data_IF_397936761887
#
_entry.id   IF_397936761887
#
_cell.length_a   1.000
_cell.length_b   1.000
_cell.length_c   1.000
_cell.angle_alpha   90.00
_cell.angle_beta   90.00
_cell.angle_gamma   90.00
#
_symmetry.space_group_name_H-M   'P 1'
#
loop_
_entity.id
_entity.type
_entity.pdbx_description
1 polymer ?
#
# COMPACT_ATOMS: atom_id res chain seq x y z
N UNK A 1 -19.65 2.30 14.27
CA UNK A 1 -18.42 2.23 14.68
C UNK A 1 -17.67 1.25 15.78
N UNK A 2 -18.90 0.13 16.40
CA UNK A 2 -18.66 -1.00 17.52
C UNK A 2 -17.75 -1.74 16.95
N UNK A 3 -16.87 -1.79 17.77
CA UNK A 3 -15.48 -2.66 17.91
C UNK A 3 -13.73 -1.89 17.18
N UNK A 4 -14.25 -0.73 16.70
CA UNK A 4 -13.29 0.17 15.86
C UNK A 4 -12.64 0.88 16.97
N UNK A 5 -11.72 0.94 17.00
CA UNK A 5 -11.16 1.90 18.43
C UNK A 5 -9.33 2.68 17.75
N UNK A 6 -9.29 3.51 18.17
CA UNK A 6 -8.46 4.36 17.55
C UNK A 6 -6.88 4.10 18.27
N UNK A 7 -5.84 3.62 17.29
CA UNK A 7 -4.44 3.14 18.06
C UNK A 7 -3.27 4.45 18.35
N UNK A 8 -3.46 4.94 16.60
CA UNK A 8 -2.72 6.01 16.75
C UNK A 8 -3.47 7.09 16.09
N UNK A 9 -3.07 8.57 16.91
CA UNK A 9 -4.04 9.72 16.38
C UNK A 9 -2.93 10.93 15.62
N UNK A 10 -3.66 12.05 15.07
CA UNK A 10 -2.87 13.06 14.68
C UNK A 10 -1.36 12.92 14.09
N UNK A 11 -1.49 12.60 12.74
CA UNK A 11 -0.17 12.22 11.92
C UNK A 11 -0.82 12.66 10.63
N UNK A 12 0.09 12.82 9.77
CA UNK A 12 0.34 14.34 8.23
C UNK A 12 -1.19 13.29 7.69
N UNK A 13 -0.13 12.21 6.65
CA UNK A 13 -0.82 11.38 6.09
C UNK A 13 -0.54 10.08 6.01
N UNK A 14 -1.41 8.99 6.25
CA UNK A 14 -0.54 7.57 7.08
C UNK A 14 -0.52 6.27 5.16
N UNK A 15 0.21 5.95 4.82
CA UNK A 15 0.67 4.98 3.85
C UNK A 15 1.21 3.81 3.92
N UNK A 16 0.88 2.51 3.13
CA UNK A 16 1.12 1.47 2.79
C UNK A 16 1.78 1.03 3.97
N UNK A 17 0.37 0.73 4.46
CA UNK A 17 0.75 0.16 6.12
C UNK A 17 1.31 -1.39 6.05
N UNK A 18 2.24 -2.07 6.75
CA UNK A 18 2.69 -3.64 6.62
C UNK A 18 2.53 -4.21 8.01
N UNK A 19 1.99 -5.27 8.38
CA UNK A 19 2.52 -6.15 9.25
C UNK A 19 3.73 -6.91 9.03
N UNK A 20 4.65 -7.14 10.16
CA UNK A 20 5.81 -7.65 10.07
C UNK A 20 6.42 -7.90 11.63
N UNK A 21 7.13 -8.92 12.04
CA UNK A 21 7.67 -9.11 13.28
C UNK A 21 6.77 -8.43 14.42
N UNK A 22 5.79 -8.89 14.75
CA UNK A 22 5.05 -8.40 15.60
C UNK A 22 4.73 -6.89 16.11
N UNK A 23 4.97 -5.97 14.58
CA UNK A 23 4.69 -4.93 14.89
C UNK A 23 3.93 -4.31 13.63
N UNK A 24 2.85 -3.07 13.18
CA UNK A 24 2.78 -2.44 12.46
C UNK A 24 3.93 -1.57 11.37
N UNK A 25 4.14 -1.40 10.61
CA UNK A 25 5.06 -0.26 9.80
C UNK A 25 3.83 0.56 9.08
N UNK A 26 4.44 1.71 8.95
CA UNK A 26 3.34 2.67 8.26
C UNK A 26 4.43 3.98 7.49
N UNK A 27 4.10 4.40 6.47
CA UNK A 27 4.61 5.57 6.21
C UNK A 27 3.65 6.78 6.44
N UNK A 28 4.64 7.68 7.49
CA UNK A 28 3.81 8.94 6.94
C UNK A 28 4.53 9.82 6.24
N UNK A 29 3.24 9.67 5.18
CA UNK A 29 4.28 10.33 3.67
C UNK A 29 4.24 11.98 3.82
N UNK A 30 3.22 12.36 4.45
CA UNK A 30 3.45 13.66 4.24
C UNK A 30 4.30 14.46 5.85
N UNK A 31 4.84 13.46 6.29
CA UNK A 31 5.44 13.87 8.00
C UNK A 31 6.43 13.30 7.51
N UNK A 32 7.11 12.63 6.15
CA UNK A 32 8.52 12.07 5.93
C UNK A 32 8.73 11.39 6.92
N UNK A 33 8.32 10.47 7.09
CA UNK A 33 8.82 9.39 8.27
C UNK A 33 8.01 8.34 8.13
N UNK A 34 8.89 6.91 8.04
CA UNK A 34 8.45 5.87 8.23
C UNK A 34 8.49 5.32 9.79
N UNK A 35 7.19 4.53 9.93
CA UNK A 35 6.49 5.04 11.46
C UNK A 35 6.44 2.95 12.18
N UNK A 36 7.35 2.81 12.79
CA UNK A 36 7.04 0.98 13.31
C UNK A 36 5.82 1.51 15.24
N UNK A 37 4.91 0.88 14.79
CA UNK A 37 3.89 1.04 15.96
C UNK A 37 3.49 -0.79 16.83
N UNK A 38 3.05 -0.68 17.99
CA UNK A 38 3.01 -1.54 18.16
C UNK A 38 1.78 -1.94 18.48
N UNK A 39 1.35 -3.36 19.29
CA UNK A 39 0.04 -3.77 19.09
C UNK A 39 -0.77 -2.44 19.95
N UNK A 40 0.14 -2.38 21.05
CA UNK A 40 -0.54 -1.45 22.12
C UNK A 40 -0.84 0.75 21.72
N UNK A 41 -0.21 0.71 20.51
CA UNK A 41 -0.35 2.09 20.24
C UNK A 41 1.01 3.04 20.06
N UNK A 42 2.35 2.57 20.72
CA UNK A 42 3.43 3.07 20.79
C UNK A 42 3.71 2.84 19.54
N UNK A 43 4.45 4.29 19.12
CA UNK A 43 4.75 5.04 18.15
C UNK A 43 6.16 5.38 18.21
N UNK A 44 7.42 4.96 17.38
CA UNK A 44 8.48 5.01 16.99
C UNK A 44 8.63 5.71 15.52
N UNK A 45 10.07 6.79 15.26
CA UNK A 45 9.77 6.63 13.90
C UNK A 45 11.36 6.03 13.81
N UNK A 46 11.09 5.03 12.41
CA UNK A 46 11.87 3.92 12.41
C UNK A 46 13.21 5.12 11.37
N UNK A 47 12.80 5.68 10.49
CA UNK A 47 13.92 6.38 9.49
C UNK A 47 13.24 7.54 8.87
N UNK A 48 13.39 8.66 8.63
CA UNK A 48 13.16 9.81 8.16
C UNK A 48 13.72 10.05 6.38
N UNK A 49 12.69 10.19 5.77
CA UNK A 49 12.56 9.98 4.07
C UNK A 49 11.86 11.02 3.66
N UNK A 50 11.74 11.30 2.68
CA UNK A 50 11.26 12.53 2.16
C UNK A 50 10.26 11.81 1.84
N UNK A 51 8.94 11.86 2.19
CA UNK A 51 7.75 10.98 0.46
C UNK A 51 7.95 9.59 0.44
N UNK A 52 7.92 8.97 2.17
CA UNK A 52 7.71 7.67 1.77
C UNK A 52 6.40 7.08 1.60
N UNK A 53 5.93 5.97 0.88
CA UNK A 53 4.86 5.21 0.40
C UNK A 53 5.02 3.89 0.55
N UNK A 54 4.67 2.75 -0.39
CA UNK A 54 5.16 1.66 -0.24
C UNK A 54 6.25 1.02 0.55
N UNK A 55 5.46 -0.10 1.44
CA UNK A 55 6.88 -1.27 2.20
C UNK A 55 7.23 -2.46 1.93
N UNK A 56 7.56 -2.94 2.03
CA UNK A 56 8.16 -4.51 1.60
C UNK A 56 9.63 -4.87 2.38
N UNK A 57 9.47 -6.00 2.27
CA UNK A 57 11.13 -6.86 3.10
C UNK A 57 11.93 -7.20 2.13
N UNK A 58 13.00 -7.43 1.90
CA UNK A 58 13.82 -8.53 1.21
C UNK A 58 14.23 -9.71 2.06
N UNK A 59 14.23 -10.96 1.11
CA UNK A 59 14.38 -12.21 2.08
C UNK A 59 15.64 -12.02 3.76
N UNK A 60 16.30 -11.34 3.37
CA UNK A 60 17.71 -10.50 4.13
C UNK A 60 17.20 -9.93 5.36
N UNK A 61 16.05 -9.80 5.49
CA UNK A 61 15.49 -8.61 6.40
C UNK A 61 15.69 -7.36 5.98
N UNK A 62 16.05 -6.57 5.29
CA UNK A 62 16.48 -5.52 4.79
C UNK A 62 14.88 -4.73 4.48
N UNK A 63 14.47 -3.61 4.94
CA UNK A 63 13.23 -3.02 4.41
C UNK A 63 13.35 -1.95 3.10
N UNK A 64 12.57 -1.99 1.76
CA UNK A 64 12.32 -1.42 1.46
C UNK A 64 11.12 -0.38 1.20
N UNK A 65 11.56 0.51 0.67
CA UNK A 65 10.43 1.62 0.87
C UNK A 65 10.67 2.41 -0.48
N UNK A 66 9.28 2.54 -0.94
CA UNK A 66 9.22 4.01 -2.35
C UNK A 66 9.48 5.23 -1.93
N UNK A 67 10.12 5.74 -2.45
CA UNK A 67 10.05 7.91 -1.95
C UNK A 67 10.12 8.12 -3.58
N UNK A 68 8.62 9.11 -2.86
CA UNK A 68 7.45 9.14 -4.39
C UNK A 68 7.91 9.56 -5.11
N UNK A 69 8.50 11.27 -4.86
CA UNK A 69 8.68 12.43 -5.38
C UNK A 69 10.06 11.90 -5.96
N UNK A 70 11.17 11.40 -5.28
CA UNK A 70 12.82 10.84 -5.53
C UNK A 70 12.81 9.81 -6.88
N UNK A 71 11.34 9.58 -7.18
CA UNK A 71 11.30 8.69 -8.08
C UNK A 71 12.30 7.61 -8.03
N UNK A 72 12.34 7.06 -6.74
CA UNK A 72 13.52 5.60 -6.06
C UNK A 72 13.34 4.84 -5.35
N UNK A 73 13.42 3.30 -4.90
CA UNK A 73 13.34 2.36 -3.94
C UNK A 73 14.21 2.68 -3.01
N UNK A 74 14.24 3.02 -2.19
CA UNK A 74 15.42 3.21 -0.31
C UNK A 74 15.76 1.45 -0.24
N UNK A 75 16.75 1.27 0.48
CA UNK A 75 16.96 -0.02 1.00
C UNK A 75 17.21 0.59 2.92
N UNK A 76 16.79 -0.26 3.81
CA UNK A 76 16.91 0.17 4.85
C UNK A 76 17.67 -1.22 5.93
N UNK A 77 18.72 -1.16 6.24
CA UNK A 77 19.40 -2.54 6.64
C UNK A 77 19.11 -2.39 8.50
N UNK A 78 17.98 -1.60 8.78
CA UNK A 78 18.08 -1.82 10.22
C UNK A 78 19.53 -0.81 10.93
N UNK A 79 20.05 0.12 10.34
CA UNK A 79 20.89 1.43 10.93
C UNK A 79 21.33 2.19 9.60
N UNK A 80 21.55 1.54 8.13
CA UNK A 80 21.55 2.55 6.99
C UNK A 80 20.85 2.97 5.80
N UNK A 81 20.45 3.60 5.34
CA UNK A 81 19.48 4.28 4.27
C UNK A 81 20.32 4.52 3.86
N UNK A 82 20.04 3.50 2.01
CA UNK A 82 20.71 4.21 1.03
C UNK A 82 19.38 3.80 -0.46
N UNK A 83 19.65 4.30 -1.39
CA UNK A 83 19.28 3.81 -2.95
C UNK A 83 19.24 2.59 -3.13
N UNK A 84 18.02 1.83 -3.48
CA UNK A 84 18.28 0.58 -3.61
C UNK A 84 18.44 0.39 -5.94
N UNK A 85 17.46 1.23 -5.75
CA UNK A 85 17.08 1.37 -7.24
C UNK A 85 16.80 2.46 -7.92
N UNK A 86 17.14 3.39 -8.69
CA UNK A 86 16.67 4.19 -9.39
C UNK A 86 15.56 4.32 -10.47
N UNK A 87 14.07 4.63 -10.08
CA UNK A 87 13.04 4.45 -10.97
C UNK A 87 13.20 5.71 -12.23
N UNK A 88 13.57 6.38 -11.71
CA UNK A 88 13.43 8.05 -12.60
C UNK A 88 13.63 7.48 -13.90
N UNK A 89 14.50 6.92 -14.91
CA UNK A 89 14.31 6.37 -15.81
C UNK A 89 13.38 5.46 -16.26
N UNK A 90 12.45 5.58 -15.45
CA UNK A 90 10.69 4.46 -15.94
C UNK A 90 9.56 5.10 -15.93
N UNK A 91 9.97 6.40 -14.94
CA UNK A 91 8.70 7.04 -14.02
C UNK A 91 9.14 8.65 -14.30
N UNK A 92 8.12 8.86 -15.23
CA UNK A 92 8.50 10.35 -15.49
C UNK A 92 8.07 11.39 -14.23
N UNK A 93 7.03 10.96 -13.25
CA UNK A 93 6.32 11.29 -12.21
C UNK A 93 6.51 10.61 -11.11
N UNK A 94 5.75 10.62 -9.76
CA UNK A 94 5.83 9.94 -8.70
C UNK A 94 5.99 8.23 -9.04
N UNK A 95 6.71 7.76 -8.24
CA UNK A 95 6.14 6.49 -7.38
C UNK A 95 5.27 6.15 -6.81
N UNK A 96 4.46 4.88 -6.41
CA UNK A 96 3.84 5.05 -5.17
C UNK A 96 3.34 3.64 -4.55
N UNK A 97 2.79 2.67 -3.93
CA UNK A 97 3.01 1.85 -3.34
C UNK A 97 3.62 0.69 -3.83
N UNK A 98 3.81 -0.23 -2.95
CA UNK A 98 5.03 -1.47 -3.44
C UNK A 98 4.73 -2.72 -2.77
N UNK A 99 5.12 -3.57 -3.10
CA UNK A 99 4.76 -5.03 -2.25
C UNK A 99 6.04 -5.79 -3.01
N UNK A 100 6.40 -6.91 -2.27
CA UNK A 100 7.91 -7.53 -2.06
C UNK A 100 7.56 -9.25 -2.27
N UNK A 101 7.91 -10.03 -3.18
CA UNK A 101 7.35 -11.34 -3.16
C UNK A 101 8.32 -12.40 -2.36
N UNK A 102 8.52 -13.24 -2.19
CA UNK A 102 9.16 -14.48 -1.17
C UNK A 102 10.44 -14.18 -1.87
N UNK A 103 11.16 -14.12 -3.54
CA UNK A 103 11.94 -14.04 -3.52
C UNK A 103 12.94 -12.58 -3.35
N UNK A 104 11.85 -11.32 -3.38
CA UNK A 104 12.89 -10.19 -3.22
C UNK A 104 12.44 -9.28 -4.63
N UNK A 105 11.83 -9.49 -5.40
CA UNK A 105 11.33 -8.58 -6.31
C UNK A 105 10.16 -7.92 -5.93
N UNK A 106 10.19 -6.74 -5.83
CA UNK A 106 9.23 -5.53 -5.06
C UNK A 106 8.98 -4.81 -6.55
N UNK A 107 7.54 -5.33 -6.60
CA UNK A 107 6.62 -4.19 -7.93
C UNK A 107 5.92 -3.13 -7.05
N UNK A 108 6.06 -2.21 -8.10
CA UNK A 108 6.17 -0.93 -7.86
C UNK A 108 5.31 0.13 -8.53
N UNK A 109 4.36 0.56 -8.07
CA UNK A 109 3.38 1.42 -8.67
C UNK A 109 3.93 2.87 -8.99
N UNK A 110 3.33 3.27 -10.09
CA UNK A 110 3.39 5.03 -10.51
C UNK A 110 2.24 5.43 -10.52
N UNK A 111 2.22 6.82 -10.84
CA UNK A 111 1.20 7.95 -11.09
C UNK A 111 1.40 7.58 -12.10
N UNK A 112 2.11 8.11 -13.46
CA UNK A 112 2.34 8.09 -14.62
C UNK A 112 1.97 9.40 -15.20
N UNK A 113 1.73 10.55 -14.27
CA UNK A 113 1.27 11.80 -14.81
C UNK A 113 1.00 12.30 -13.33
N UNK A 114 1.75 14.57 -13.62
CA UNK A 114 1.59 14.98 -12.70
C UNK A 114 0.01 15.60 -11.95
N UNK A 115 0.02 14.65 -10.70
CA UNK A 115 -1.00 14.20 -10.06
C UNK A 115 -1.25 15.59 -9.38
N UNK A 116 -0.28 16.04 -8.98
CA UNK A 116 -0.42 17.52 -8.17
C UNK A 116 -0.18 18.59 -9.00
N UNK A 117 0.11 18.72 -9.92
CA UNK A 117 -0.29 19.59 -10.79
C UNK A 117 -1.78 19.71 -11.56
N UNK A 118 -2.56 18.50 -11.03
CA UNK A 118 -4.16 18.41 -11.88
C UNK A 118 -3.77 17.55 -12.77
N UNK A 119 -3.31 17.34 -13.81
CA UNK A 119 -3.40 16.47 -15.18
C UNK A 119 -3.88 15.15 -15.10
N UNK A 120 -4.81 14.98 -16.28
CA UNK A 120 -5.33 14.26 -16.44
C UNK A 120 -5.02 12.80 -16.15
N UNK A 121 -6.02 11.48 -15.42
CA UNK A 121 -5.08 10.29 -15.45
C UNK A 121 -4.51 9.91 -16.72
N UNK A 122 -3.72 9.41 -16.38
CA UNK A 122 -2.92 8.70 -17.99
C UNK A 122 -2.18 7.27 -17.36
N UNK A 123 -2.37 6.13 -17.83
CA UNK A 123 -1.86 5.05 -17.68
C UNK A 123 -0.84 4.84 -17.67
N UNK A 124 0.17 4.21 -16.63
CA UNK A 124 1.72 3.90 -16.91
C UNK A 124 2.02 2.54 -16.57
N UNK A 125 3.20 2.44 -16.60
CA UNK A 125 3.68 0.51 -16.49
C UNK A 125 3.85 0.95 -14.78
N UNK A 126 3.60 -0.74 -14.61
CA UNK A 126 3.91 -1.41 -12.98
C UNK A 126 5.76 -1.93 -13.20
N UNK A 127 6.16 -1.37 -12.13
CA UNK A 127 7.87 -1.76 -12.05
C UNK A 127 7.86 -2.81 -11.68
N UNK A 128 9.09 -3.61 -11.64
CA UNK A 128 9.77 -4.02 -10.77
C UNK A 128 11.36 -3.99 -10.77
N UNK A 129 11.58 -4.08 -9.29
CA UNK A 129 13.24 -4.09 -8.73
C UNK A 129 13.32 -5.29 -8.03
N UNK A 130 14.68 -5.72 -8.79
CA UNK A 130 15.40 -6.93 -8.44
C UNK A 130 15.76 -7.09 -7.25
N UNK A 131 16.36 -8.15 -6.09
CA UNK A 131 17.03 -7.86 -5.06
C UNK A 131 18.61 -7.51 -5.21
N UNK A 132 19.03 -7.75 -6.94
CA UNK A 132 20.33 -6.66 -7.14
C UNK A 132 20.08 -5.29 -7.16
N UNK A 133 18.80 -4.56 -7.24
CA UNK A 133 18.73 -3.44 -7.31
C UNK A 133 18.07 -3.19 -9.04
N UNK A 134 18.75 -3.82 -9.72
CA UNK A 134 18.11 -3.95 -11.26
C UNK A 134 16.59 -3.67 -11.13
N UNK A 135 16.15 -2.73 -12.21
CA UNK A 135 14.77 -2.49 -12.43
C UNK A 135 14.22 -2.31 -14.20
N UNK A 136 12.72 -2.69 -13.97
CA UNK A 136 12.36 -3.07 -15.79
C UNK A 136 10.77 -2.59 -15.98
N UNK A 137 10.33 -2.43 -16.73
CA UNK A 137 8.93 -2.19 -16.60
C UNK A 137 8.42 -4.08 -16.82
N UNK A 138 7.15 -4.66 -16.63
CA UNK A 138 6.98 -5.67 -16.33
C UNK A 138 5.49 -5.99 -16.26
N UNK A 139 4.61 -4.45 -16.27
CA UNK A 139 3.35 -4.54 -17.11
C UNK A 139 3.27 -3.53 -17.37
N UNK A 140 2.24 -2.70 -18.69
CA UNK A 140 1.38 -1.78 -19.16
C UNK A 140 0.35 -1.09 -18.83
N UNK A 141 0.03 -0.09 -18.95
CA UNK A 141 -1.64 0.01 -19.04
C UNK A 141 -2.35 0.20 -17.74
N UNK A 142 -1.68 0.55 -16.72
CA UNK A 142 -2.52 0.49 -15.56
C UNK A 142 -2.73 1.95 -15.14
N UNK A 143 -4.22 2.09 -14.93
CA UNK A 143 -4.46 3.95 -14.30
C UNK A 143 -4.32 4.05 -12.99
N UNK A 144 -3.08 4.44 -12.53
CA UNK A 144 -2.75 4.90 -11.00
C UNK A 144 -3.05 3.66 -10.06
N UNK A 145 -1.91 2.86 -10.25
CA UNK A 145 -1.49 1.74 -9.98
C UNK A 145 -1.21 1.97 -8.07
N UNK A 146 -2.25 1.25 -7.69
CA UNK A 146 -1.76 1.72 -5.97
C UNK A 146 -1.82 0.50 -4.61
N UNK A 147 -2.66 0.37 -3.70
CA UNK A 147 -1.86 -0.72 -2.91
C UNK A 147 -1.97 -2.07 -3.95
N UNK A 148 -0.91 -3.19 -3.67
CA UNK A 148 -0.53 -4.36 -4.16
C UNK A 148 -0.24 -5.63 -3.39
N UNK A 149 -1.16 -6.72 -3.80
CA UNK A 149 -1.08 -7.68 -2.40
C UNK A 149 -0.34 -9.52 -3.51
N UNK A 150 0.33 -10.42 -3.05
CA UNK A 150 0.27 -11.40 -3.44
C UNK A 150 -0.65 -12.36 -3.04
N UNK A 151 -1.03 -13.27 -3.62
CA UNK A 151 -1.93 -14.33 -2.75
C UNK A 151 -1.30 -15.10 -2.11
N UNK A 152 -2.09 -15.97 -1.15
CA UNK A 152 -0.96 -16.76 0.20
C UNK A 152 -0.03 -18.06 -0.45
N UNK A 153 -0.27 -18.45 -1.72
CA UNK A 153 0.17 -19.59 -2.58
C UNK A 153 1.55 -18.80 -3.64
N UNK A 154 1.24 -17.57 -3.26
CA UNK A 154 2.66 -16.50 -4.03
C UNK A 154 2.29 -16.87 -5.79
N UNK A 155 1.29 -16.72 -5.79
CA UNK A 155 1.28 -17.19 -7.62
C UNK A 155 0.27 -16.39 -8.33
N UNK A 156 -0.29 -15.09 -7.72
CA UNK A 156 -0.80 -14.31 -8.36
C UNK A 156 -0.75 -12.85 -7.64
N UNK A 157 -0.22 -11.87 -8.41
CA UNK A 157 -0.55 -10.41 -7.85
C UNK A 157 -1.49 -9.61 -8.09
N UNK A 158 -1.94 -8.94 -7.26
CA UNK A 158 -3.28 -8.19 -7.29
C UNK A 158 -2.57 -6.80 -6.96
N UNK A 159 -3.62 -5.73 -7.68
CA UNK A 159 -2.43 -4.55 -8.20
C UNK A 159 -4.03 -3.98 -8.11
N UNK A 160 -4.26 -2.70 -6.99
CA UNK A 160 -5.20 -1.77 -6.77
C UNK A 160 -5.06 -1.09 -8.11
N UNK A 161 -6.19 -0.53 -9.28
CA UNK A 161 -5.73 0.61 -10.21
C UNK A 161 -6.81 1.52 -9.51
N UNK A 162 -6.79 2.93 -9.02
CA UNK A 162 -7.73 3.76 -8.73
C UNK A 162 -8.53 4.43 -9.28
N UNK A 163 -7.88 4.79 -10.61
CA UNK A 163 -8.66 5.64 -11.56
C UNK A 163 -9.20 4.37 -12.39
N UNK A 164 -8.51 2.98 -12.74
CA UNK A 164 -9.13 1.59 -13.08
C UNK A 164 -10.40 1.53 -12.63
N UNK A 165 -10.60 2.17 -11.11
CA UNK A 165 -11.73 1.09 -10.41
C UNK A 165 -12.41 -0.21 -10.22
N UNK A 166 -10.36 -0.72 -9.69
CA UNK A 166 -11.04 -2.53 -10.42
C UNK A 166 -9.67 -2.56 -9.30
N UNK A 167 -9.50 -3.86 -9.29
CA UNK A 167 -8.07 -4.68 -9.04
C UNK A 167 -7.78 -5.64 -10.09
N UNK A 168 -6.55 -5.30 -10.31
CA UNK A 168 -6.46 -6.29 -11.57
C UNK A 168 -5.63 -7.45 -10.97
N UNK A 169 -5.48 -8.98 -12.06
CA UNK A 169 -4.75 -9.51 -11.43
C UNK A 169 -4.11 -9.94 -12.68
N UNK A 170 -2.28 -10.67 -11.92
CA UNK A 170 -1.53 -11.23 -12.52
C UNK A 170 -1.13 -12.51 -12.14
N UNK A 171 -0.47 -13.51 -12.97
CA UNK A 171 -0.23 -14.65 -12.70
C UNK A 171 1.24 -13.98 -12.14
N UNK A 172 1.38 -14.62 -11.35
CA UNK A 172 2.98 -14.38 -10.99
C UNK A 172 4.04 -15.27 -10.89
N UNK A 173 5.38 -15.09 -11.68
CA UNK A 173 6.34 -16.73 -12.20
C UNK A 173 7.32 -16.08 -10.79
N UNK A 174 7.70 -17.10 -10.58
CA UNK A 174 8.89 -17.54 -9.72
C UNK A 174 10.07 -16.59 -9.94
N UNK A 175 10.28 -16.07 -11.38
CA UNK A 175 11.63 -15.04 -11.95
C UNK A 175 10.62 -13.59 -11.75
N UNK A 176 9.70 -13.53 -10.73
CA UNK A 176 9.33 -11.74 -11.01
C UNK A 176 8.39 -11.47 -12.31
N UNK A 177 8.14 -12.15 -13.03
CA UNK A 177 7.50 -11.96 -14.42
C UNK A 177 5.76 -11.94 -14.30
N UNK A 178 4.88 -11.47 -15.46
CA UNK A 178 3.83 -11.44 -15.18
C UNK A 178 3.44 -11.83 -16.37
N UNK A 179 2.32 -12.55 -16.37
CA UNK A 179 1.39 -13.16 -17.34
C UNK A 179 -0.38 -13.07 -16.95
N UNK A 180 -0.61 -13.22 -18.17
CA UNK A 180 -2.18 -13.35 -18.06
C UNK A 180 -2.69 -12.19 -17.28
N UNK A 181 -3.03 -10.95 -17.25
CA UNK A 181 -3.41 -10.09 -16.81
C UNK A 181 -5.22 -9.90 -17.24
N UNK A 182 -5.73 -9.99 -16.27
CA UNK A 182 -7.33 -9.68 -15.84
C UNK A 182 -7.72 -9.20 -15.13
N UNK A 183 -9.19 -8.65 -15.51
CA UNK A 183 -9.93 -8.45 -14.08
C UNK A 183 -10.22 -8.77 -13.10
N UNK A 184 -9.75 -9.12 -12.06
CA UNK A 184 -9.92 -9.84 -10.33
C UNK A 184 -11.43 -9.30 -10.02
N UNK A 185 -11.61 -7.58 -10.14
CA UNK A 185 -12.99 -7.35 -9.20
C UNK A 185 -13.03 -6.09 -9.78
N UNK A 186 -14.17 -5.82 -10.14
CA UNK A 186 -14.94 -4.21 -10.42
C UNK A 186 -15.38 -3.89 -9.24
N UNK A 187 -14.90 -2.38 -9.20
CA UNK A 187 -15.25 -1.65 -7.81
C UNK A 187 -16.23 -0.67 -8.21
N UNK A 188 -16.69 -0.24 -7.50
CA UNK A 188 -17.78 0.64 -7.23
C UNK A 188 -16.62 2.01 -7.05
N UNK A 189 -15.95 2.25 -6.45
CA UNK A 189 -15.08 3.31 -5.37
C UNK A 189 -13.64 3.27 -6.35
N UNK A 190 -12.68 4.72 -6.12
CA UNK A 190 -11.37 4.32 -6.30
C UNK A 190 -10.50 3.76 -5.15
N UNK A 191 -10.01 2.66 -5.52
CA UNK A 191 -9.19 1.81 -4.69
C UNK A 191 -8.01 1.91 -4.23
N UNK A 192 -7.87 2.32 -2.83
CA UNK A 192 -6.21 2.87 -2.52
C UNK A 192 -5.69 1.67 -1.92
N UNK A 193 -4.86 1.66 -0.83
CA UNK A 193 -4.46 0.60 -0.02
C UNK A 193 -5.28 -0.71 -0.34
N UNK A 194 -4.58 -1.93 0.02
CA UNK A 194 -5.50 -3.19 -0.11
C UNK A 194 -4.68 -3.99 0.91
N UNK A 195 -5.12 -4.73 1.45
CA UNK A 195 -4.97 -6.36 2.43
C UNK A 195 -5.28 -7.16 1.87
N UNK A 196 -4.61 -8.55 1.87
CA UNK A 196 -5.56 -10.14 1.49
C UNK A 196 -5.59 -10.46 2.78
N UNK A 197 -6.76 -11.51 2.86
CA UNK A 197 -6.56 -12.54 4.11
C UNK A 197 -6.61 -13.68 3.58
N UNK A 198 -6.99 -14.99 4.70
CA UNK A 198 -6.24 -16.47 4.79
C UNK A 198 -7.05 -16.94 3.30
N UNK A 199 -8.21 -16.17 3.13
CA UNK A 199 -9.41 -17.34 2.23
C UNK A 199 -9.23 -16.09 0.88
N UNK A 200 -7.95 -15.20 0.58
CA UNK A 200 -7.63 -14.90 -1.02
C UNK A 200 -8.62 -13.81 -0.75
N UNK A 201 -9.55 -13.35 -0.21
CA UNK A 201 -10.19 -11.84 -0.01
C UNK A 201 -9.43 -11.01 0.41
N UNK A 202 -10.06 -9.48 -0.45
CA UNK A 202 -8.89 -8.47 -0.45
C UNK A 202 -10.03 -7.62 0.64
N UNK A 203 -9.42 -6.65 1.43
CA UNK A 203 -9.81 -5.90 2.51
C UNK A 203 -9.60 -4.38 1.03
N UNK A 204 -9.91 -3.70 0.71
CA UNK A 204 -9.88 -2.33 -0.06
C UNK A 204 -10.55 -1.54 0.48
N UNK A 205 -9.31 -0.15 0.73
CA UNK A 205 -9.73 1.06 1.52
C UNK A 205 -10.55 1.86 0.35
N UNK A 206 -11.24 2.44 0.55
CA UNK A 206 -12.82 3.19 -0.24
C UNK A 206 -12.79 4.88 -0.02
N UNK A 207 -11.65 5.58 -0.66
CA UNK A 207 -11.84 6.90 -0.25
C UNK A 207 -12.79 7.71 -0.37
N UNK A 208 -13.62 7.47 -1.33
CA UNK A 208 -14.76 8.63 -1.83
C UNK A 208 -16.14 8.15 -1.24
N UNK A 209 -16.14 7.18 -0.78
CA UNK A 209 -17.34 6.52 0.10
C UNK A 209 -16.91 6.32 1.54
N UNK A 210 -15.77 7.24 2.39
CA UNK A 210 -15.44 6.90 3.57
C UNK A 210 -15.69 5.53 4.65
N UNK A 211 -15.40 4.37 3.38
CA UNK A 211 -15.05 2.79 3.98
C UNK A 211 -14.47 1.49 3.67
N UNK A 212 -14.24 0.72 3.84
CA UNK A 212 -13.38 -0.45 4.35
C UNK A 212 -14.30 -1.37 3.77
N UNK A 213 -14.17 -2.15 2.53
CA UNK A 213 -15.15 -2.97 1.77
C UNK A 213 -14.09 -4.51 1.66
N UNK A 214 -14.51 -5.74 2.01
CA UNK A 214 -14.02 -6.85 1.94
C UNK A 214 -14.52 -7.63 0.70
N UNK A 215 -13.76 -8.02 -0.11
CA UNK A 215 -13.65 -8.49 -1.51
C UNK A 215 -13.55 -9.19 -1.99
N UNK A 216 -13.89 -10.84 -2.61
CA UNK A 216 -13.95 -11.25 -3.01
C UNK A 216 -13.53 -11.46 -5.12
N UNK A 217 -12.93 -12.61 -5.61
CA UNK A 217 -12.94 -12.25 -6.60
C UNK A 217 -14.43 -12.28 -7.85
N UNK A 218 -14.18 -11.52 -8.56
CA UNK A 218 -15.68 -10.99 -9.28
C UNK A 218 -15.82 -10.00 -8.73
N UNK A 219 -15.66 -9.31 -7.50
CA UNK A 219 -16.52 -8.37 -7.12
C UNK A 219 -17.49 -8.32 -6.20
N UNK A 220 -17.42 -9.27 -5.40
CA UNK A 220 -19.00 -9.50 -4.98
C UNK A 220 -17.94 -8.63 -3.32
N UNK A 221 -18.87 -8.05 -2.35
CA UNK A 221 -18.36 -7.61 -1.68
C UNK A 221 -18.93 -8.28 -0.44
N UNK A 222 -18.08 -9.00 0.88
CA UNK A 222 -18.47 -10.01 1.70
C UNK A 222 -18.64 -9.10 3.06
N UNK A 223 -18.03 -8.17 3.33
CA UNK A 223 -18.63 -7.08 4.64
C UNK A 223 -18.02 -5.65 4.13
N UNK A 224 -18.49 -5.04 5.08
CA UNK A 224 -18.05 -3.44 5.11
C UNK A 224 -18.11 -2.73 6.39
N UNK A 225 -16.75 -2.18 6.71
CA UNK A 225 -16.59 -0.83 7.71
C UNK A 225 -17.08 0.31 7.14
N UNK A 226 -17.50 0.85 8.00
CA UNK A 226 -17.80 2.25 7.03
C UNK A 226 -17.33 3.10 8.68
N UNK A 227 -16.50 4.29 8.16
CA UNK A 227 -15.67 5.37 8.61
C UNK A 227 -16.41 6.63 8.42
N UNK A 228 -17.24 7.49 8.59
CA UNK A 228 -18.05 8.13 8.25
C UNK A 228 -17.40 9.76 8.55
N UNK A 229 -17.07 10.39 7.22
CA UNK A 229 -16.31 12.03 7.75
C UNK A 229 -14.83 11.32 7.79
N UNK A 230 -14.51 9.87 7.54
CA UNK A 230 -13.01 9.95 7.31
C UNK A 230 -12.64 8.82 6.04
N UNK A 231 -11.89 9.29 5.56
CA UNK A 231 -11.66 8.44 4.16
C UNK A 231 -10.62 7.61 4.69
N UNK A 232 -10.84 6.03 3.92
CA UNK A 232 -10.51 5.23 3.89
C UNK A 232 -8.98 5.18 2.96
N UNK A 233 -8.17 5.05 3.55
CA UNK A 233 -6.89 5.14 2.66
C UNK A 233 -5.97 4.12 2.42
N UNK A 234 -5.71 3.50 3.67
CA UNK A 234 -5.11 1.86 3.49
C UNK A 234 -5.22 0.82 4.99
N UNK A 235 -5.06 -0.11 4.48
CA UNK A 235 -5.76 -1.04 5.52
C UNK A 235 -4.50 -2.56 5.12
N UNK A 236 -4.26 -3.30 6.84
CA UNK A 236 -3.32 -3.82 6.74
C UNK A 236 -3.62 -5.07 8.07
N UNK A 237 -3.53 -6.48 7.65
CA UNK A 237 -4.44 -7.42 8.51
C UNK A 237 -2.74 -7.61 9.18
N UNK A 238 -3.34 -8.04 10.70
CA UNK A 238 -2.00 -7.98 11.37
C UNK A 238 -2.21 -8.34 12.93
N UNK A 239 -1.62 -8.50 13.92
CA UNK A 239 -1.76 -8.67 15.58
C UNK A 239 -1.40 -10.04 15.68
N UNK A 240 -1.12 -10.56 17.25
CA UNK A 240 -0.98 -11.48 17.77
C UNK A 240 -1.60 -12.74 16.79
N UNK A 241 -2.73 -12.85 16.57
CA UNK A 241 -3.29 -13.93 15.76
C UNK A 241 -3.57 -13.67 14.69
N UNK A 242 -3.35 -12.70 13.71
CA UNK A 242 -3.60 -11.90 12.56
C UNK A 242 -5.18 -11.63 11.95
N UNK A 243 -5.65 -11.13 13.28
CA UNK A 243 -6.91 -11.26 13.38
C UNK A 243 -7.33 -9.48 13.41
N UNK A 244 -6.61 -8.67 13.49
CA UNK A 244 -6.48 -7.41 13.69
C UNK A 244 -6.70 -6.41 11.97
N UNK A 245 -8.02 -5.49 11.56
CA UNK A 245 -7.30 -5.26 10.46
C UNK A 245 -7.07 -3.88 11.05
N UNK A 246 -5.99 -3.07 10.58
CA UNK A 246 -5.49 -2.01 10.98
C UNK A 246 -6.06 -0.98 9.55
N UNK A 247 -6.82 -0.33 9.88
CA UNK A 247 -7.68 1.13 9.33
C UNK A 247 -6.85 2.12 9.31
N UNK A 248 -6.02 2.84 7.83
CA UNK A 248 -5.51 4.11 7.90
C UNK A 248 -6.57 5.16 7.11
N UNK A 249 -6.47 6.17 8.21
CA UNK A 249 -7.93 7.01 7.62
C UNK A 249 -7.42 8.66 7.62
N UNK A 250 -7.59 8.78 6.77
CA UNK A 250 -7.59 10.77 7.22
C UNK A 250 -9.05 11.70 6.64
N UNK A 251 -8.96 12.99 7.60
CA UNK A 251 -10.25 13.78 7.29
C UNK A 251 -9.86 14.96 5.77
N UNK A 252 -8.73 14.24 5.18
CA UNK A 252 -8.80 15.43 3.84
C UNK A 252 -7.36 14.15 2.84
N UNK A 253 -8.24 14.50 1.92
CA UNK A 253 -6.94 13.96 0.54
C UNK A 253 -6.53 14.83 0.07
N UNK A 254 -5.97 15.89 0.70
CA UNK A 254 -5.27 16.67 -0.25
C UNK A 254 -4.18 17.05 0.03
N UNK A 255 -3.56 17.96 -0.65
CA UNK A 255 -1.69 18.34 -0.86
C UNK A 255 -0.95 18.26 0.55
N UNK A 256 0.14 17.70 0.45
CA UNK A 256 1.14 17.92 1.13
C UNK A 256 0.58 19.11 2.71
N UNK A 257 0.89 19.93 2.04
CA UNK A 257 0.50 21.52 3.36
C UNK A 257 -0.78 21.33 3.94
N UNK A 258 -2.01 20.84 2.98
CA UNK A 258 -3.27 20.67 4.04
C UNK A 258 -2.85 19.76 4.82
N UNK A 259 -2.86 18.76 4.46
CA UNK A 259 -2.59 17.14 5.57
C UNK A 259 -1.81 17.67 6.50
N UNK A 260 -0.17 18.36 6.70
CA UNK A 260 0.77 18.56 7.99
C UNK A 260 -0.20 19.58 8.13
N UNK A 261 -0.86 20.61 7.87
CA UNK A 261 -1.36 21.51 8.56
C UNK A 261 -3.09 20.63 9.71
N UNK A 262 -3.97 20.26 8.70
CA UNK A 262 -4.92 19.32 9.36
C UNK A 262 -4.15 18.42 10.11
N UNK A 263 -3.24 17.60 10.66
CA UNK A 263 -2.77 16.43 11.05
C UNK A 263 -3.84 15.51 11.42
N UNK A 264 -4.66 15.51 10.62
CA UNK A 264 -5.92 14.35 10.74
C UNK A 264 -5.97 12.80 10.17
N UNK A 265 -4.83 11.96 10.04
CA UNK A 265 -4.59 10.66 9.41
C UNK A 265 -4.31 9.84 10.74
N UNK A 266 -5.40 9.03 11.06
CA UNK A 266 -5.11 8.30 12.27
C UNK A 266 -5.19 6.65 12.12
N UNK A 267 -4.44 5.67 12.93
CA UNK A 267 -4.69 4.10 13.06
C UNK A 267 -6.01 3.81 13.47
N UNK A 268 -6.91 3.45 13.20
CA UNK A 268 -7.78 2.73 13.61
C UNK A 268 -7.62 0.82 13.80
N UNK A 269 -7.81 0.09 14.71
CA UNK A 269 -7.80 -1.10 14.84
C UNK A 269 -8.97 -1.80 15.41
N UNK A 270 -9.17 -2.51 14.53
CA UNK A 270 -10.50 -3.86 14.40
C UNK A 270 -10.82 -5.35 14.39
N UNK A 271 -10.98 -6.10 15.04
CA UNK A 271 -11.14 -7.20 15.23
C UNK A 271 -11.74 -7.79 13.89
N UNK A 272 -11.42 -8.68 12.98
CA UNK A 272 -12.11 -9.11 12.29
C UNK A 272 -12.15 -10.67 12.11
N UNK A 273 -12.77 -11.50 11.00
CA UNK A 273 -13.44 -12.76 11.45
C UNK A 273 -11.99 -13.49 10.31
N UNK A 274 -11.69 -13.26 9.45
CA UNK A 274 -10.37 -13.74 8.89
C UNK A 274 -9.06 -12.71 9.43
N UNK A 275 -8.28 -13.92 8.79
CA UNK A 275 -6.71 -13.13 9.22
C UNK A 275 -6.19 -13.00 8.07
N UNK A 276 -5.11 -12.40 8.16
CA UNK A 276 -4.04 -12.22 7.39
C UNK A 276 -3.37 -13.41 6.65
N UNK A 277 -3.31 -13.17 6.04
CA UNK A 277 -2.56 -14.34 4.91
C UNK A 277 -1.24 -14.33 4.95
N UNK A 278 -0.67 -15.88 4.72
CA UNK A 278 0.48 -16.47 5.54
C UNK A 278 1.48 -15.51 4.86
#
# INVERSE_FOLDING_TARGET
>A
MAGMHPLVTGRSFLEGPRWHDGALYASDMHGDAVLRVSEDGDVSTLVELDQPSGLGWLPDGSMLISSMARRCVMRFDGSDLAVHADLSPFASHEINDLCVDRHGHAFVGQFGYDYAGGDEPVAAALLRVDPDGSACEVADDLLFANGMVITSDGSTLLVAESFGRRITGFDLAGDGSLDNRRVWAELEDFPDGIAIDEDDAVWVASPAFDRFVRVIEGGEVTATIDTPGRHAIACELGGADGRTLFMLTATTLGQRFESQTAMSADIYAMRVQTRKSP
#
